data_IF_208669295480
#
_entry.id   IF_208669295480
#
_cell.length_a   1.000
_cell.length_b   1.000
_cell.length_c   1.000
_cell.angle_alpha   90.00
_cell.angle_beta   90.00
_cell.angle_gamma   90.00
#
_symmetry.space_group_name_H-M   'P 1'
#
loop_
_entity.id
_entity.type
_entity.pdbx_description
1 polymer ?
#
# COMPACT_ATOMS: atom_id res chain seq x y z
N UNK A 1 27.48 18.78 -6.43
CA UNK A 1 26.73 19.93 -5.75
C UNK A 1 25.20 19.34 -5.94
N UNK A 2 24.77 19.36 -4.14
CA UNK A 2 23.42 18.52 -4.07
C UNK A 2 22.31 19.31 -4.73
N UNK A 3 21.67 18.70 -5.02
CA UNK A 3 20.35 19.50 -5.31
C UNK A 3 19.50 19.99 -4.83
N UNK A 4 18.84 20.88 -4.34
CA UNK A 4 17.80 21.28 -3.37
C UNK A 4 16.55 20.54 -3.52
N UNK A 5 15.96 20.80 -2.10
CA UNK A 5 14.57 19.83 -2.56
C UNK A 5 13.55 20.62 -3.70
N UNK A 6 13.75 21.68 -3.78
CA UNK A 6 12.81 22.56 -5.10
C UNK A 6 13.23 22.12 -6.11
N UNK A 7 14.39 22.13 -6.80
CA UNK A 7 14.81 21.39 -8.34
C UNK A 7 14.55 19.83 -8.04
N UNK A 8 14.56 18.79 -6.78
CA UNK A 8 14.47 17.34 -6.91
C UNK A 8 12.51 17.49 -7.29
N UNK A 9 11.64 18.40 -6.44
CA UNK A 9 10.72 18.37 -6.57
C UNK A 9 10.12 18.89 -7.73
N UNK A 10 10.22 19.89 -8.44
CA UNK A 10 10.60 20.69 -10.13
C UNK A 10 10.81 19.71 -11.29
N UNK A 11 11.96 18.60 -10.83
CA UNK A 11 11.87 17.45 -11.76
C UNK A 11 10.89 16.31 -11.52
N UNK A 12 10.44 15.83 -10.28
CA UNK A 12 9.13 15.10 -10.03
C UNK A 12 8.12 15.34 -10.71
N UNK A 13 8.16 16.64 -10.64
CA UNK A 13 6.53 17.31 -11.25
C UNK A 13 6.71 17.22 -12.59
N UNK A 14 7.87 17.14 -13.00
CA UNK A 14 8.20 17.47 -14.47
C UNK A 14 7.95 15.81 -14.90
N UNK A 15 8.22 14.87 -14.12
CA UNK A 15 7.93 13.07 -14.84
C UNK A 15 6.51 13.27 -14.30
N UNK A 16 5.81 13.88 -13.83
CA UNK A 16 4.55 13.45 -13.43
C UNK A 16 3.60 14.02 -14.98
N UNK A 17 3.89 14.92 -15.55
CA UNK A 17 3.30 15.88 -17.09
C UNK A 17 3.56 14.92 -17.90
N UNK A 18 5.18 14.44 -17.74
CA UNK A 18 5.69 13.84 -19.44
C UNK A 18 4.63 12.46 -19.05
N UNK A 19 4.33 11.84 -17.93
CA UNK A 19 3.17 10.54 -17.63
C UNK A 19 3.54 9.37 -18.58
N UNK A 20 4.89 9.12 -18.19
CA UNK A 20 5.10 7.87 -18.68
C UNK A 20 4.10 6.47 -19.40
N UNK A 21 2.90 6.62 -17.92
CA UNK A 21 1.96 5.69 -17.91
C UNK A 21 0.86 6.25 -18.67
N UNK A 22 0.62 7.09 -19.54
CA UNK A 22 -0.57 7.82 -19.83
C UNK A 22 -1.14 6.72 -21.31
N UNK A 23 -0.94 5.61 -21.65
CA UNK A 23 -1.82 4.93 -22.42
C UNK A 23 -1.46 3.00 -22.00
N UNK A 24 -0.74 3.02 -20.97
CA UNK A 24 -0.35 1.78 -20.17
C UNK A 24 -1.64 1.16 -19.80
N UNK A 25 -2.35 1.78 -19.02
CA UNK A 25 -3.30 1.43 -18.41
C UNK A 25 -4.69 0.98 -19.48
N UNK A 26 -4.69 0.12 -20.67
CA UNK A 26 -5.95 -0.08 -21.46
C UNK A 26 -5.75 -1.40 -21.53
N UNK A 27 -6.66 -2.06 -21.45
CA UNK A 27 -6.89 -3.72 -21.71
C UNK A 27 -7.19 -3.85 -23.31
N UNK A 28 -6.24 -4.67 -23.61
CA UNK A 28 -6.36 -5.07 -25.43
C UNK A 28 -7.66 -5.31 -25.63
N UNK A 29 -8.33 -5.13 -26.75
CA UNK A 29 -9.64 -5.60 -27.37
C UNK A 29 -9.68 -6.79 -27.11
N UNK A 30 -8.92 -7.35 -27.86
CA UNK A 30 -8.68 -8.85 -28.58
C UNK A 30 -8.24 -9.62 -27.51
N UNK A 31 -8.07 -9.44 -26.28
CA UNK A 31 -8.07 -10.47 -25.20
C UNK A 31 -8.91 -11.08 -24.25
N UNK A 32 -8.95 -12.38 -25.14
CA UNK A 32 -10.33 -13.55 -24.55
C UNK A 32 -9.25 -13.95 -23.85
N UNK A 33 -9.48 -14.24 -22.42
CA UNK A 33 -8.96 -14.99 -21.58
C UNK A 33 -9.59 -15.56 -21.16
N UNK A 34 -9.20 -17.52 -21.58
CA UNK A 34 -9.96 -18.20 -20.79
C UNK A 34 -10.12 -18.91 -18.91
N UNK A 35 -10.37 -18.09 -18.38
CA UNK A 35 -10.23 -18.30 -16.79
C UNK A 35 -10.40 -19.36 -15.89
N UNK A 36 -11.31 -20.35 -16.71
CA UNK A 36 -11.16 -21.63 -16.72
C UNK A 36 -10.01 -22.28 -16.03
N UNK A 37 -8.79 -22.60 -16.65
CA UNK A 37 -8.18 -22.63 -15.43
C UNK A 37 -7.56 -22.21 -14.04
N UNK A 38 -8.24 -21.46 -13.65
CA UNK A 38 -8.12 -20.98 -12.36
C UNK A 38 -9.33 -21.82 -11.44
N UNK A 39 -8.65 -22.35 -10.35
CA UNK A 39 -8.88 -23.31 -9.26
C UNK A 39 -10.31 -22.42 -8.53
N UNK A 40 -11.30 -23.11 -8.12
CA UNK A 40 -12.01 -22.08 -7.41
C UNK A 40 -11.59 -21.52 -6.25
N UNK A 41 -10.56 -22.07 -5.39
CA UNK A 41 -10.13 -21.45 -4.23
C UNK A 41 -9.38 -20.24 -4.41
N UNK A 42 -8.96 -20.26 -5.47
CA UNK A 42 -7.63 -19.40 -6.11
C UNK A 42 -8.34 -17.92 -7.02
N UNK A 43 -9.50 -18.41 -7.35
CA UNK A 43 -10.36 -17.55 -8.11
C UNK A 43 -11.00 -17.03 -7.09
N UNK A 44 -11.77 -17.32 -6.15
CA UNK A 44 -12.54 -16.65 -4.79
C UNK A 44 -11.41 -15.27 -4.35
N UNK A 45 -9.97 -15.79 -3.74
CA UNK A 45 -9.21 -15.18 -3.70
C UNK A 45 -8.50 -14.27 -4.05
N UNK A 46 -8.87 -14.60 -5.81
CA UNK A 46 -8.26 -13.41 -6.61
C UNK A 46 -9.18 -12.01 -7.09
N UNK A 47 -10.36 -12.73 -7.01
CA UNK A 47 -11.43 -11.65 -6.87
C UNK A 47 -11.50 -10.73 -6.06
N UNK A 48 -11.47 -11.66 -4.56
CA UNK A 48 -11.53 -10.44 -3.20
C UNK A 48 -9.82 -9.67 -3.77
N UNK A 49 -8.69 -10.01 -3.66
CA UNK A 49 -7.61 -9.17 -4.14
C UNK A 49 -7.79 -7.80 -5.02
N UNK A 50 -8.60 -8.22 -5.88
CA UNK A 50 -9.18 -7.05 -6.80
C UNK A 50 -10.26 -5.70 -6.77
N UNK A 51 -10.95 -6.78 -5.83
CA UNK A 51 -12.44 -5.75 -5.32
C UNK A 51 -11.41 -5.21 -3.97
N UNK A 52 -10.49 -5.91 -3.21
CA UNK A 52 -9.66 -5.12 -2.46
C UNK A 52 -8.99 -3.83 -3.15
N UNK A 53 -8.37 -4.01 -4.15
CA UNK A 53 -7.42 -3.15 -5.00
C UNK A 53 -8.23 -2.39 -5.46
N UNK A 54 -9.51 -2.34 -6.27
CA UNK A 54 -10.26 -1.32 -6.73
C UNK A 54 -10.84 0.20 -5.67
N UNK A 55 -10.94 -1.32 -4.58
CA UNK A 55 -11.42 -0.13 -3.32
C UNK A 55 -10.55 1.11 -3.06
N UNK A 56 -8.87 0.30 -3.09
CA UNK A 56 -8.21 1.23 -2.51
C UNK A 56 -7.90 2.23 -3.47
N UNK A 57 -7.90 2.05 -4.75
CA UNK A 57 -7.28 3.39 -5.49
C UNK A 57 -8.50 3.72 -5.74
N UNK A 58 -9.81 3.72 -5.77
CA UNK A 58 -10.68 4.78 -6.06
C UNK A 58 -10.87 5.45 -4.73
N UNK A 59 -10.61 4.76 -3.24
CA UNK A 59 -10.31 5.69 -2.27
C UNK A 59 -9.19 6.48 -2.30
N UNK A 60 -7.97 6.85 -2.50
CA UNK A 60 -6.87 6.54 -2.98
C UNK A 60 -7.19 8.01 -4.10
N UNK A 61 -7.96 8.07 -5.26
CA UNK A 61 -8.79 8.64 -5.91
C UNK A 61 -9.56 9.86 -5.61
N UNK A 62 -10.19 9.40 -4.96
CA UNK A 62 -11.60 10.36 -3.73
C UNK A 62 -11.03 11.29 -3.08
N UNK A 63 -9.97 10.34 -2.17
CA UNK A 63 -8.93 11.40 -1.55
C UNK A 63 -8.15 12.57 -2.01
N UNK A 64 -7.47 12.09 -2.82
CA UNK A 64 -6.49 13.15 -3.26
C UNK A 64 -7.34 14.12 -4.55
N UNK A 65 -8.76 13.85 -4.91
CA UNK A 65 -8.85 14.87 -5.40
C UNK A 65 -9.68 16.43 -4.44
N UNK A 66 -10.17 15.36 -2.99
CA UNK A 66 -10.80 16.14 -1.92
C UNK A 66 -9.93 17.00 -1.41
N UNK A 67 -8.68 16.52 -1.07
CA UNK A 67 -7.05 17.24 -1.11
C UNK A 67 -7.19 18.53 -1.90
N UNK A 68 -7.13 18.16 -3.14
CA UNK A 68 -6.85 19.02 -4.22
C UNK A 68 -8.26 20.48 -4.01
N UNK A 69 -9.14 20.00 -3.68
CA UNK A 69 -9.96 21.47 -3.29
C UNK A 69 -9.88 22.30 -2.56
N UNK A 70 -9.16 21.59 -1.86
CA UNK A 70 -9.22 22.51 0.17
C UNK A 70 -7.73 22.85 0.24
N UNK A 71 -6.66 22.31 -0.65
CA UNK A 71 -5.29 22.83 -0.39
C UNK A 71 -5.17 24.72 -1.53
N UNK A 72 -4.50 25.10 -0.55
CA UNK A 72 -4.33 26.68 -0.85
C UNK A 72 -3.04 26.47 -1.65
N UNK A 73 -2.35 26.02 -2.02
CA UNK A 73 -1.07 25.67 -2.52
C UNK A 73 -0.73 25.29 -3.86
N UNK A 74 -0.46 25.92 -4.53
CA UNK A 74 -0.15 25.44 -6.03
C UNK A 74 0.23 24.11 -6.57
N UNK A 75 1.50 23.86 -6.04
CA UNK A 75 2.58 23.05 -5.93
C UNK A 75 1.75 21.92 -5.56
N UNK A 76 1.12 21.68 -4.61
CA UNK A 76 -0.39 20.65 -3.87
C UNK A 76 -1.02 20.05 -4.54
N UNK A 77 -2.00 21.25 -5.18
CA UNK A 77 -2.72 21.47 -6.28
C UNK A 77 -2.54 20.44 -7.61
N UNK A 78 -1.32 20.42 -7.90
CA UNK A 78 -0.88 20.24 -9.11
C UNK A 78 -0.41 18.50 -8.88
N UNK A 79 0.24 18.34 -7.31
CA UNK A 79 0.36 16.70 -7.07
C UNK A 79 -0.56 15.80 -7.14
N UNK A 80 -1.65 16.64 -5.83
CA UNK A 80 -2.70 15.87 -5.53
C UNK A 80 -3.83 15.85 -7.16
N UNK A 81 -3.74 16.64 -7.97
CA UNK A 81 -4.34 16.29 -9.52
C UNK A 81 -3.66 15.15 -10.55
N UNK A 82 -2.21 15.59 -10.17
CA UNK A 82 -1.98 14.30 -10.90
C UNK A 82 -1.79 12.68 -10.13
N UNK A 83 -2.32 12.41 -9.02
CA UNK A 83 -2.42 11.50 -8.00
C UNK A 83 -3.87 11.07 -8.67
N UNK A 84 -4.51 12.23 -8.31
CA UNK A 84 -6.02 11.67 -8.56
C UNK A 84 -6.00 10.94 -10.25
N UNK A 85 -5.58 11.36 -11.22
CA UNK A 85 -5.15 11.15 -12.32
C UNK A 85 -4.94 9.45 -12.44
N UNK A 86 -3.88 9.52 -11.90
CA UNK A 86 -3.24 7.93 -11.85
C UNK A 86 -4.39 6.87 -10.89
N UNK A 87 -4.63 7.26 -10.01
CA UNK A 87 -5.54 6.37 -9.07
C UNK A 87 -6.69 5.97 -9.88
N UNK A 88 -7.01 7.09 -10.31
CA UNK A 88 -8.39 6.72 -11.46
C UNK A 88 -8.54 5.66 -12.68
N UNK A 89 -7.26 5.98 -13.29
CA UNK A 89 -6.77 5.20 -14.34
C UNK A 89 -6.61 3.46 -13.84
N UNK A 90 -6.02 3.58 -12.82
CA UNK A 90 -6.05 2.36 -11.98
C UNK A 90 -7.17 1.77 -11.63
N UNK A 91 -7.81 2.07 -11.12
CA UNK A 91 -9.25 1.82 -10.53
C UNK A 91 -9.82 1.21 -11.87
N UNK A 92 -10.31 2.32 -13.17
CA UNK A 92 -10.83 2.30 -14.06
C UNK A 92 -10.25 0.89 -14.69
N UNK A 93 -8.95 0.29 -14.52
CA UNK A 93 -8.50 -0.91 -15.47
C UNK A 93 -8.23 -2.05 -14.69
N UNK A 94 -8.77 -2.04 -13.01
CA UNK A 94 -8.83 -3.17 -12.43
C UNK A 94 -10.27 -3.51 -12.64
N UNK A 95 -10.78 -2.04 -13.01
CA UNK A 95 -12.73 -2.38 -13.37
C UNK A 95 -12.93 -3.57 -14.58
N UNK A 96 -12.41 -2.95 -15.36
CA UNK A 96 -12.63 -3.64 -16.70
C UNK A 96 -12.67 -5.51 -16.81
N UNK A 97 -11.34 -5.70 -16.12
CA UNK A 97 -10.65 -6.88 -15.04
C UNK A 97 -11.90 -7.65 -14.65
N UNK A 98 -12.30 -6.84 -13.64
CA UNK A 98 -13.13 -7.25 -12.94
C UNK A 98 -15.39 -7.84 -13.73
N UNK A 99 -15.05 -6.83 -14.85
CA UNK A 99 -16.22 -7.36 -15.81
C UNK A 99 -16.10 -8.98 -16.29
N UNK A 100 -15.01 -9.08 -16.64
CA UNK A 100 -14.89 -10.06 -16.97
C UNK A 100 -15.27 -11.42 -16.40
N UNK A 101 -15.19 -11.33 -14.93
CA UNK A 101 -15.92 -11.66 -14.23
C UNK A 101 -17.35 -12.14 -13.96
N UNK A 102 -18.01 -10.93 -14.40
CA UNK A 102 -19.56 -10.48 -14.41
C UNK A 102 -19.64 -10.05 -12.89
N UNK A 103 -18.54 -9.49 -12.42
CA UNK A 103 -18.52 -8.39 -11.20
C UNK A 103 -18.67 -6.77 -11.27
N UNK A 104 -19.38 -6.36 -10.70
CA UNK A 104 -19.83 -4.78 -10.57
C UNK A 104 -19.40 -4.58 -8.90
N UNK A 105 -18.35 -3.59 -8.79
CA UNK A 105 -18.25 -2.84 -7.66
C UNK A 105 -19.09 -1.91 -7.16
N UNK A 106 -19.65 -1.40 -6.27
CA UNK A 106 -20.57 -0.52 -6.32
C UNK A 106 -19.55 0.49 -5.06
N UNK A 107 -18.80 1.74 -5.57
CA UNK A 107 -17.63 2.29 -4.85
C UNK A 107 -18.49 3.83 -4.60
N UNK A 108 -19.62 4.17 -4.90
CA UNK A 108 -20.38 5.28 -4.32
C UNK A 108 -20.47 5.61 -3.19
N UNK A 109 -20.37 4.50 -2.49
CA UNK A 109 -20.59 5.06 -0.84
C UNK A 109 -18.79 5.76 -0.41
N UNK A 110 -18.09 5.56 -0.93
CA UNK A 110 -16.64 6.51 -0.90
C UNK A 110 -16.87 7.83 -1.21
N UNK A 111 -17.84 8.66 -2.06
CA UNK A 111 -18.27 9.55 -2.68
C UNK A 111 -18.88 10.03 -1.95
N UNK A 112 -19.88 9.21 -1.32
CA UNK A 112 -21.01 9.87 -0.15
C UNK A 112 -20.22 9.92 1.54
N UNK A 113 -19.54 9.36 1.65
CA UNK A 113 -18.77 9.28 2.79
C UNK A 113 -17.60 10.75 3.08
N UNK A 114 -18.45 11.42 2.44
CA UNK A 114 -17.62 13.01 2.80
C UNK A 114 -17.14 13.34 4.12
N UNK A 115 -17.62 12.50 5.11
CA UNK A 115 -16.55 13.50 6.18
C UNK A 115 -15.08 12.46 6.34
N UNK A 116 -14.46 13.10 5.37
CA UNK A 116 -13.17 13.05 5.62
C UNK A 116 -12.78 14.12 6.71
N UNK A 117 -12.53 13.09 8.17
CA UNK A 117 -11.99 13.55 8.86
C UNK A 117 -10.54 14.57 9.04
N UNK A 118 -9.86 15.67 8.74
CA UNK A 118 -8.88 16.35 8.42
C UNK A 118 -8.31 15.94 9.43
N UNK A 119 -7.00 14.86 8.86
CA UNK A 119 -5.93 14.43 9.49
C UNK A 119 -5.48 15.38 9.94
N UNK A 120 -4.31 16.03 10.48
CA UNK A 120 -2.91 16.41 10.40
C UNK A 120 -2.46 16.85 9.27
N UNK A 121 -2.12 17.50 8.21
CA UNK A 121 -1.09 17.03 6.97
C UNK A 121 -0.06 16.23 7.32
N UNK A 122 0.69 16.09 8.39
CA UNK A 122 2.01 15.47 8.63
C UNK A 122 1.37 13.77 8.70
N UNK A 123 0.21 13.39 9.24
CA UNK A 123 -0.24 11.69 8.96
C UNK A 123 -0.83 11.71 8.23
N UNK A 124 -1.02 12.16 6.89
CA UNK A 124 -1.58 12.52 5.69
C UNK A 124 -0.16 12.18 4.82
N UNK A 125 0.80 12.25 4.97
CA UNK A 125 2.39 12.46 4.18
C UNK A 125 2.90 10.98 4.76
N UNK A 126 2.84 10.87 6.46
CA UNK A 126 3.16 9.33 7.13
C UNK A 126 2.75 8.15 6.24
N UNK A 127 1.17 8.36 6.48
CA UNK A 127 0.65 7.27 5.95
C UNK A 127 0.41 6.99 4.27
N UNK A 128 0.51 8.25 3.80
CA UNK A 128 0.29 7.75 1.94
C UNK A 128 1.96 7.54 1.40
N UNK A 129 2.93 8.19 2.28
CA UNK A 129 4.31 7.34 1.09
C UNK A 129 4.20 6.45 2.09
N UNK A 130 3.99 5.60 3.45
CA UNK A 130 4.27 3.86 3.44
C UNK A 130 3.10 3.04 2.35
N UNK A 131 2.04 3.79 2.10
CA UNK A 131 0.85 2.75 1.12
C UNK A 131 1.52 3.04 0.10
N UNK A 132 1.77 3.84 -0.82
CA UNK A 132 2.55 4.10 -2.28
C UNK A 132 4.03 2.99 -2.22
N UNK A 133 4.42 3.62 -1.23
CA UNK A 133 5.64 2.63 -1.39
C UNK A 133 6.03 0.78 -1.18
N UNK A 134 4.54 0.41 0.07
CA UNK A 134 4.40 -0.60 0.54
C UNK A 134 4.04 -1.71 -0.78
N UNK A 135 3.04 -0.27 -1.43
CA UNK A 135 1.97 -0.71 -2.91
C UNK A 135 2.78 -1.08 -3.81
N UNK A 136 4.01 0.03 -4.13
CA UNK A 136 5.27 -0.57 -5.07
C UNK A 136 6.08 -2.10 -4.35
N UNK A 137 6.35 -2.07 -3.51
CA UNK A 137 6.59 -3.47 -2.89
C UNK A 137 6.11 -4.79 -3.34
N UNK A 138 4.84 -4.66 -3.31
CA UNK A 138 3.70 -5.17 -3.66
C UNK A 138 3.80 -5.99 -5.19
N UNK A 139 3.55 -5.11 -5.61
CA UNK A 139 3.47 -5.09 -7.29
C UNK A 139 5.36 -5.32 -7.69
N UNK A 140 5.98 -4.83 -7.20
CA UNK A 140 7.13 -5.58 -8.00
C UNK A 140 7.67 -6.84 -7.53
N UNK A 141 7.06 -7.52 -5.85
CA UNK A 141 7.55 -8.84 -5.73
C UNK A 141 6.56 -9.93 -6.81
N UNK A 142 5.59 -9.76 -6.89
CA UNK A 142 4.85 -10.32 -7.81
C UNK A 142 5.21 -10.26 -9.03
N UNK A 143 5.36 -9.27 -9.54
CA UNK A 143 5.71 -9.34 -10.95
C UNK A 143 7.34 -9.88 -10.95
N UNK A 144 8.26 -10.17 -10.45
CA UNK A 144 9.32 -10.20 -10.22
C UNK A 144 8.87 -12.19 -10.22
N UNK A 145 8.17 -12.47 -9.18
CA UNK A 145 8.29 -13.64 -9.46
C UNK A 145 7.53 -14.68 -10.16
N UNK A 146 6.25 -13.84 -10.76
CA UNK A 146 6.01 -14.51 -12.32
C UNK A 146 6.55 -13.93 -13.52
N UNK A 147 7.93 -13.35 -13.41
CA UNK A 147 8.66 -13.05 -14.95
C UNK A 147 9.36 -14.23 -14.56
N UNK A 148 10.26 -14.88 -13.29
CA UNK A 148 10.90 -15.93 -13.22
C UNK A 148 10.34 -17.17 -13.56
N UNK A 149 9.22 -17.22 -13.41
CA UNK A 149 8.28 -18.04 -13.23
C UNK A 149 6.85 -17.90 -14.53
N UNK A 150 7.18 -17.74 -15.94
CA UNK A 150 6.03 -17.31 -15.97
C UNK A 150 4.95 -18.74 -15.95
N UNK A 151 4.85 -19.58 -15.97
CA UNK A 151 4.00 -20.92 -15.72
C UNK A 151 3.16 -20.69 -15.14
N UNK A 152 3.58 -19.34 -13.68
CA UNK A 152 2.80 -19.13 -12.34
C UNK A 152 1.70 -18.05 -13.04
N UNK A 153 1.81 -17.12 -14.19
CA UNK A 153 0.79 -16.21 -14.30
C UNK A 153 -0.29 -16.62 -14.67
N UNK A 154 -1.26 -17.00 -14.08
CA UNK A 154 -2.83 -17.43 -14.02
C UNK A 154 -3.86 -16.15 -14.79
N UNK A 155 -3.35 -15.30 -14.46
CA UNK A 155 -3.58 -14.18 -15.49
C UNK A 155 -3.18 -12.97 -15.63
N UNK A 156 -3.77 -12.54 -16.55
CA UNK A 156 -2.76 -11.03 -17.49
C UNK A 156 -2.27 -9.79 -16.80
N UNK A 157 -3.36 -9.43 -15.63
CA UNK A 157 -3.07 -7.98 -15.16
C UNK A 157 -1.62 -8.45 -14.34
N UNK A 158 -0.78 -9.22 -14.77
CA UNK A 158 0.57 -9.24 -13.64
C UNK A 158 1.21 -8.72 -14.82
N UNK A 159 1.22 -8.44 -15.74
CA UNK A 159 2.06 -7.94 -16.93
C UNK A 159 2.04 -6.32 -16.76
N UNK A 160 0.87 -6.02 -16.20
CA UNK A 160 1.24 -4.35 -16.13
C UNK A 160 1.42 -3.78 -14.61
N UNK A 161 2.04 -4.71 -13.98
CA UNK A 161 2.40 -4.56 -12.20
C UNK A 161 3.66 -3.89 -12.64
N UNK A 162 4.67 -3.74 -13.72
CA UNK A 162 5.95 -3.25 -13.68
C UNK A 162 6.13 -1.74 -13.53
N UNK A 163 4.89 -2.15 -14.87
CA UNK A 163 5.46 -0.07 -15.05
C UNK A 163 3.97 0.81 -14.01
N UNK A 164 2.82 -0.31 -13.70
CA UNK A 164 2.27 0.35 -12.30
C UNK A 164 3.20 0.75 -11.31
N UNK A 165 4.08 -0.21 -10.76
CA UNK A 165 5.26 0.09 -9.94
C UNK A 165 5.87 1.72 -10.30
N UNK A 166 5.77 2.31 -11.46
CA UNK A 166 6.14 3.56 -11.95
C UNK A 166 5.54 4.71 -11.14
N UNK A 167 3.91 4.38 -10.82
CA UNK A 167 3.34 5.15 -10.45
C UNK A 167 2.93 5.36 -9.26
N UNK A 168 3.33 4.06 -8.34
CA UNK A 168 3.42 3.98 -7.04
C UNK A 168 4.27 4.77 -6.21
N UNK A 169 5.55 4.47 -6.87
CA UNK A 169 6.78 4.71 -6.84
C UNK A 169 6.79 5.84 -6.70
N UNK A 170 6.79 6.36 -7.65
CA UNK A 170 6.49 8.09 -7.96
C UNK A 170 5.89 9.25 -7.50
N UNK A 171 4.73 8.36 -6.41
CA UNK A 171 3.22 9.12 -5.68
C UNK A 171 4.17 9.14 -4.22
N UNK A 172 5.20 8.19 -3.86
CA UNK A 172 6.02 8.01 -2.76
C UNK A 172 7.02 9.12 -2.67
N UNK A 173 7.63 9.06 -3.68
CA UNK A 173 8.87 10.52 -3.95
C UNK A 173 8.11 11.33 -3.30
N UNK A 174 6.64 12.00 -4.01
CA UNK A 174 6.71 13.25 -3.49
C UNK A 174 6.12 13.47 -2.10
N UNK A 175 5.94 12.60 -1.53
CA UNK A 175 5.50 12.74 0.13
C UNK A 175 7.13 12.15 0.57
N UNK A 176 8.16 11.95 0.58
CA UNK A 176 9.24 11.95 0.84
C UNK A 176 9.90 13.39 0.86
N UNK A 177 10.26 14.02 -0.68
CA UNK A 177 10.49 15.42 -0.67
C UNK A 177 9.51 16.53 0.27
N UNK A 178 8.46 16.11 0.14
CA UNK A 178 7.35 17.28 1.31
C UNK A 178 8.05 17.06 2.79
N UNK A 179 8.22 15.89 3.49
CA UNK A 179 8.53 15.06 4.79
C UNK A 179 10.17 16.08 4.78
N UNK A 180 11.15 15.77 3.67
CA UNK A 180 11.87 16.27 3.48
C UNK A 180 12.75 17.48 3.99
N UNK A 181 11.71 18.42 3.16
CA UNK A 181 11.42 19.84 3.17
C UNK A 181 11.01 20.43 4.43
N UNK A 182 10.48 20.18 5.40
CA UNK A 182 9.77 19.98 6.94
C UNK A 182 10.69 18.73 7.82
N UNK A 183 12.01 19.43 8.29
CA UNK A 183 12.43 18.37 9.01
C UNK A 183 12.01 18.03 10.59
N UNK A 184 11.22 19.46 11.05
CA UNK A 184 10.17 18.98 12.09
C UNK A 184 9.25 17.88 12.29
N UNK A 185 8.58 17.71 10.92
CA UNK A 185 8.19 16.36 10.84
C UNK A 185 8.95 15.42 10.96
N UNK A 186 9.96 15.28 11.20
CA UNK A 186 11.19 14.00 11.23
C UNK A 186 11.58 13.82 12.41
N UNK A 187 11.36 14.80 13.75
CA UNK A 187 11.71 14.52 14.83
C UNK A 187 11.34 14.52 16.29
N UNK A 188 12.05 14.70 16.90
CA UNK A 188 10.83 14.72 18.57
C UNK A 188 9.74 13.64 18.15
N UNK A 189 8.57 14.01 18.59
CA UNK A 189 7.29 13.53 19.28
C UNK A 189 6.87 12.36 17.93
N UNK A 190 6.99 13.37 16.93
CA UNK A 190 6.75 12.94 15.28
C UNK A 190 7.64 11.66 15.55
N UNK A 191 8.74 10.97 15.81
CA UNK A 191 9.11 9.71 15.72
C UNK A 191 8.04 8.92 16.24
N UNK A 192 7.23 8.83 17.14
CA UNK A 192 6.59 8.12 17.44
C UNK A 192 5.45 7.74 16.60
N UNK A 193 5.02 8.84 16.25
CA UNK A 193 3.91 8.47 14.75
C UNK A 193 4.49 8.02 13.89
N UNK A 194 5.92 8.30 13.07
CA UNK A 194 6.39 7.55 12.17
C UNK A 194 6.31 5.89 12.45
N UNK A 195 6.66 5.81 13.47
CA UNK A 195 6.71 4.12 14.38
C UNK A 195 5.47 3.60 14.51
N UNK A 196 4.08 4.62 14.69
CA UNK A 196 3.01 3.94 14.88
C UNK A 196 2.46 3.57 13.09
N UNK A 197 2.68 4.65 12.16
CA UNK A 197 2.38 4.47 11.14
C UNK A 197 2.88 3.25 10.64
N UNK A 198 4.32 2.83 10.14
CA UNK A 198 4.92 1.67 10.11
C UNK A 198 4.39 0.26 10.47
N UNK A 199 3.84 0.42 11.88
CA UNK A 199 4.03 -0.82 12.25
C UNK A 199 2.10 -0.77 12.03
N UNK A 200 1.56 -0.05 11.79
CA UNK A 200 0.02 0.02 11.61
C UNK A 200 -0.08 -0.66 9.83
N UNK A 201 0.30 -0.73 9.35
CA UNK A 201 0.65 -0.58 7.32
C UNK A 201 0.76 -1.78 7.67
N UNK A 202 2.34 -2.52 8.21
CA UNK A 202 2.75 -3.62 7.97
C UNK A 202 1.79 -4.18 8.65
N UNK A 203 1.26 -4.43 9.94
CA UNK A 203 0.64 -5.44 10.57
C UNK A 203 -1.03 -5.69 9.79
N UNK A 204 -1.51 -4.51 9.05
CA UNK A 204 -2.74 -4.48 8.39
C UNK A 204 -2.56 -5.29 7.02
N UNK A 205 -1.43 -5.07 6.47
CA UNK A 205 -0.78 -6.17 5.68
C UNK A 205 -0.98 -7.75 5.78
N UNK A 206 0.10 -7.59 6.44
CA UNK A 206 0.30 -9.25 7.44
C UNK A 206 -1.09 -9.84 7.57
N UNK A 207 -1.85 -9.04 7.99
CA UNK A 207 -3.45 -9.73 8.74
C UNK A 207 -4.18 -9.99 7.37
N UNK A 208 -4.20 -9.15 6.33
CA UNK A 208 -5.04 -8.96 4.88
C UNK A 208 -4.31 -10.39 4.14
N UNK A 209 -3.31 -10.52 4.29
CA UNK A 209 -2.51 -11.18 3.11
C UNK A 209 -2.46 -12.88 3.53
N UNK A 210 -2.38 -12.91 5.03
CA UNK A 210 -2.65 -13.95 5.58
C UNK A 210 -3.65 -14.83 5.92
N UNK A 211 -5.20 -13.72 5.31
CA UNK A 211 -6.51 -14.47 4.80
C UNK A 211 -6.44 -14.80 3.29
N UNK A 212 -5.47 -15.20 2.05
CA UNK A 212 -5.39 -15.56 0.79
C UNK A 212 -4.13 -16.54 0.63
N UNK A 213 -4.38 -17.20 1.69
CA UNK A 213 -2.91 -18.64 1.35
C UNK A 213 -3.29 -19.07 0.26
N UNK A 214 -4.57 -19.54 -0.73
CA UNK A 214 -5.00 -19.99 -1.88
C UNK A 214 -3.64 -18.96 -3.28
N UNK A 215 -4.33 -18.03 -2.83
CA UNK A 215 -3.72 -16.95 -3.91
C UNK A 215 -1.84 -17.38 -4.18
N UNK A 216 -1.62 -17.35 -2.81
CA UNK A 216 0.09 -17.13 -2.65
C UNK A 216 0.35 -18.41 -3.22
N UNK A 217 0.16 -19.46 -2.78
CA UNK A 217 0.29 -20.65 -3.23
C UNK A 217 0.19 -20.92 -4.74
N UNK A 218 -0.68 -20.58 -5.10
CA UNK A 218 -0.53 -20.44 -6.54
C UNK A 218 0.42 -19.70 -7.34
N UNK A 219 0.71 -18.71 -6.51
CA UNK A 219 2.18 -18.09 -7.56
C UNK A 219 3.61 -18.77 -6.59
N UNK A 220 3.64 -19.62 -6.02
CA UNK A 220 4.61 -20.50 -4.78
C UNK A 220 5.05 -19.59 -4.06
N UNK A 221 4.65 -18.88 -3.80
CA UNK A 221 4.70 -17.73 -2.35
C UNK A 221 3.99 -18.12 -1.07
N UNK A 222 4.57 -17.98 0.41
CA UNK A 222 3.76 -18.47 1.38
C UNK A 222 3.27 -16.73 1.32
N UNK A 223 2.38 -16.46 2.53
CA UNK A 223 2.13 -15.24 2.80
C UNK A 223 3.14 -14.44 3.84
N UNK A 224 3.59 -15.47 4.75
CA UNK A 224 4.43 -14.54 5.60
C UNK A 224 6.07 -14.47 5.01
N UNK A 225 6.40 -15.17 3.67
CA UNK A 225 7.69 -15.17 3.08
C UNK A 225 7.61 -13.89 2.38
N UNK A 226 6.14 -13.95 1.14
CA UNK A 226 6.04 -12.57 0.72
C UNK A 226 5.69 -11.19 1.37
N UNK A 227 5.20 -11.53 2.81
CA UNK A 227 5.14 -10.14 3.57
C UNK A 227 6.47 -9.89 3.81
N UNK A 228 7.64 -10.23 4.54
CA UNK A 228 8.30 -10.09 4.97
C UNK A 228 9.54 -9.82 3.91
N UNK A 229 9.37 -9.77 2.71
CA UNK A 229 10.01 -9.65 1.94
C UNK A 229 9.50 -8.10 1.07
N UNK A 230 8.27 -8.16 1.20
CA UNK A 230 7.77 -6.64 0.88
C UNK A 230 7.94 -5.64 2.28
N UNK A 231 7.98 -6.29 3.40
CA UNK A 231 8.23 -5.21 4.67
C UNK A 231 10.53 -4.81 4.61
N UNK A 232 10.84 -6.03 4.13
CA UNK A 232 12.65 -5.52 3.67
C UNK A 232 12.23 -4.74 3.03
N UNK A 233 11.87 -4.67 1.44
CA UNK A 233 11.80 -3.56 0.60
C UNK A 233 11.18 -2.35 1.10
N UNK A 234 10.25 -2.35 1.58
CA UNK A 234 9.94 -0.77 1.83
C UNK A 234 10.77 -0.75 3.41
N UNK A 235 11.22 -1.20 4.15
CA UNK A 235 11.70 -0.65 5.02
C UNK A 235 13.43 0.03 4.17
N UNK A 236 14.19 -0.51 3.53
CA UNK A 236 15.11 0.26 2.71
C UNK A 236 14.60 1.14 1.88
N UNK A 237 13.44 1.32 1.62
CA UNK A 237 13.25 2.44 0.56
C UNK A 237 13.08 3.33 1.36
N UNK A 238 12.84 3.05 2.83
CA UNK A 238 11.93 3.91 3.61
C UNK A 238 13.22 4.79 4.67
N UNK A 239 14.52 4.67 4.36
CA UNK A 239 15.47 4.92 5.23
C UNK A 239 15.78 6.28 4.36
N UNK A 240 15.28 6.36 3.03
CA UNK A 240 15.43 7.48 2.60
C UNK A 240 14.88 8.90 3.17
N UNK A 241 13.71 8.80 3.86
CA UNK A 241 12.98 9.40 4.52
C UNK A 241 12.52 9.64 6.19
N UNK A 242 12.68 8.23 7.18
CA UNK A 242 12.62 8.03 8.29
C UNK A 242 13.15 8.11 9.54
N UNK A 243 13.75 8.29 10.15
CA UNK A 243 14.88 8.39 10.93
C UNK A 243 14.64 6.85 11.84
N UNK A 244 13.94 6.61 11.97
CA UNK A 244 13.47 5.46 12.80
C UNK A 244 12.68 4.20 11.80
N UNK A 245 13.00 2.98 12.30
CA UNK A 245 12.50 1.85 11.45
C UNK A 245 11.75 0.99 12.59
N UNK A 246 11.28 -0.23 12.47
CA UNK A 246 10.63 -1.26 12.73
C UNK A 246 12.07 -1.97 12.70
N UNK A 247 12.68 -2.87 13.63
CA UNK A 247 13.51 -4.14 13.70
C UNK A 247 12.67 -5.26 13.19
N UNK A 248 12.62 -5.61 11.52
CA UNK A 248 11.28 -6.17 11.38
C UNK A 248 12.71 -7.76 11.30
N UNK A 249 13.75 -7.97 11.63
CA UNK A 249 14.65 -8.78 11.73
C UNK A 249 14.79 -9.57 13.11
N UNK A 250 13.88 -9.17 14.00
CA UNK A 250 13.82 -9.62 15.43
C UNK A 250 12.90 -10.29 14.95
N UNK A 251 13.28 -11.70 15.69
CA UNK A 251 12.69 -12.91 15.96
C UNK A 251 11.17 -12.67 16.72
N UNK A 252 10.78 -11.54 17.32
CA UNK A 252 9.76 -11.34 18.52
C UNK A 252 8.20 -10.32 17.17
N UNK A 253 8.95 -9.72 16.25
CA UNK A 253 8.30 -9.08 15.38
C UNK A 253 7.38 -9.90 14.53
N UNK A 254 7.85 -10.67 13.73
CA UNK A 254 7.10 -11.84 13.02
C UNK A 254 6.13 -12.70 14.04
N UNK A 255 6.50 -12.98 15.02
CA UNK A 255 5.97 -14.10 16.51
C UNK A 255 4.76 -13.37 16.56
N UNK A 256 5.05 -11.78 17.18
CA UNK A 256 3.72 -10.98 17.34
C UNK A 256 2.68 -10.77 16.08
N UNK A 257 3.69 -10.55 14.86
CA UNK A 257 2.55 -10.31 14.05
C UNK A 257 1.46 -11.81 13.83
N UNK A 258 2.37 -12.93 13.79
CA UNK A 258 1.45 -14.32 13.60
C UNK A 258 0.51 -14.29 14.96
N UNK A 259 0.60 -13.82 15.70
CA UNK A 259 -0.19 -13.95 17.10
C UNK A 259 -1.48 -12.65 16.62
N UNK A 260 -0.87 -11.60 16.28
CA UNK A 260 -1.97 -10.81 16.12
C UNK A 260 -2.80 -10.94 14.59
N UNK A 261 -2.42 -11.75 13.59
CA UNK A 261 -3.04 -12.46 12.57
C UNK A 261 -4.35 -13.79 13.11
N UNK A 262 -4.08 -14.18 14.03
CA UNK A 262 -4.29 -15.49 14.54
C UNK A 262 -5.26 -14.75 15.59
N UNK A 263 -5.56 -13.61 16.19
CA UNK A 263 -6.34 -13.50 17.35
C UNK A 263 -7.29 -12.66 16.36
N UNK A 264 -7.19 -11.89 15.28
CA UNK A 264 -7.63 -10.97 14.38
C UNK A 264 -8.94 -12.57 13.23
N UNK A 265 -8.10 -13.40 13.00
CA UNK A 265 -8.98 -14.19 12.86
C UNK A 265 -10.02 -15.29 13.69
N UNK A 266 -9.59 -15.12 15.07
CA UNK A 266 -11.32 -16.18 15.90
C UNK A 266 -11.58 -14.68 16.23
N UNK A 267 -11.67 -13.62 16.32
CA UNK A 267 -12.47 -12.27 16.27
C UNK A 267 -13.42 -12.00 15.10
N UNK A 268 -13.03 -12.27 13.99
CA UNK A 268 -14.17 -12.59 12.81
C UNK A 268 -14.67 -13.59 13.23
N UNK A 269 -14.36 -15.26 13.54
CA UNK A 269 -15.27 -15.92 13.82
C UNK A 269 -16.05 -16.39 14.44
N UNK A 270 -15.90 -15.19 15.59
CA UNK A 270 -16.55 -14.88 17.07
C UNK A 270 -18.11 -14.28 16.51
N UNK A 271 -18.30 -14.13 15.03
CA UNK A 271 -19.29 -13.65 14.57
C UNK A 271 -19.72 -12.13 14.62
N UNK A 272 -20.84 -11.89 14.45
CA UNK A 272 -21.59 -10.79 14.70
C UNK A 272 -22.54 -10.68 15.87
N UNK A 273 -22.95 -12.03 16.76
CA UNK A 273 -23.81 -12.28 17.36
C UNK A 273 -23.04 -11.58 18.75
N UNK A 274 -23.57 -10.56 19.46
CA UNK A 274 -23.31 -10.09 20.67
C UNK A 274 -22.02 -9.35 20.68
N UNK A 275 -22.14 -7.78 19.80
CA UNK A 275 -21.12 -6.87 20.33
C UNK A 275 -20.63 -6.74 21.17
N UNK A 276 -21.19 -7.19 22.37
CA UNK A 276 -20.76 -7.10 23.81
C UNK A 276 -20.48 -8.46 24.58
N UNK A 277 -20.14 -9.28 23.72
CA UNK A 277 -19.26 -11.29 24.01
C UNK A 277 -18.19 -10.16 24.80
N UNK A 278 -18.03 -11.24 26.36
CA UNK A 278 -16.93 -11.39 27.05
C UNK A 278 -15.50 -11.83 25.78
N UNK A 279 -16.15 -12.60 25.13
CA UNK A 279 -14.84 -13.09 24.30
C UNK A 279 -14.33 -12.70 23.20
N UNK A 280 -15.41 -11.62 22.75
CA UNK A 280 -15.01 -10.79 22.01
C UNK A 280 -14.05 -9.62 22.40
N UNK A 281 -14.48 -8.82 23.91
CA UNK A 281 -13.87 -7.78 24.68
C UNK A 281 -12.64 -8.88 24.92
N UNK A 282 -12.41 -10.01 25.32
CA UNK A 282 -11.20 -10.49 25.25
C UNK A 282 -9.96 -10.18 24.54
N UNK A 283 -10.60 -10.90 23.56
CA UNK A 283 -10.12 -10.93 22.29
C UNK A 283 -9.92 -9.51 21.94
N UNK A 284 -10.40 -8.11 21.78
CA UNK A 284 -9.64 -7.09 21.57
C UNK A 284 -8.60 -6.70 22.76
N UNK A 285 -8.76 -6.57 24.04
CA UNK A 285 -7.53 -6.52 24.43
C UNK A 285 -6.62 -7.59 24.26
N UNK A 286 -6.67 -8.53 24.24
CA UNK A 286 -5.61 -9.25 23.71
C UNK A 286 -4.48 -8.66 22.20
N UNK A 287 -5.45 -8.41 21.38
CA UNK A 287 -4.95 -7.30 20.08
C UNK A 287 -4.34 -6.70 20.26
N UNK A 288 -5.11 -5.51 21.15
CA UNK A 288 -4.06 -4.35 21.67
C UNK A 288 -3.41 -4.31 22.56
N UNK A 289 -3.15 -5.58 23.58
CA UNK A 289 -1.99 -5.77 24.05
C UNK A 289 -0.62 -6.28 23.46
N UNK A 290 -1.03 -7.00 22.64
CA UNK A 290 0.01 -7.59 20.57
C UNK A 290 0.26 -6.57 20.09
N UNK A 291 -0.35 -4.99 19.78
CA UNK A 291 0.27 -4.61 18.97
C UNK A 291 1.06 -3.80 19.97
N UNK A 292 0.73 -3.03 21.39
CA UNK A 292 1.14 -2.25 22.18
C UNK A 292 2.77 -2.73 22.68
N UNK A 293 2.57 -4.30 22.06
CA UNK A 293 4.16 -4.90 22.61
C UNK A 293 4.93 -4.84 21.14
N UNK A 294 4.42 -4.75 20.12
CA UNK A 294 5.45 -4.86 18.95
C UNK A 294 5.58 -2.97 18.62
N UNK A 295 4.87 -2.40 19.07
CA UNK A 295 5.14 -1.03 19.22
C UNK A 295 6.31 -0.66 20.13
N UNK A 296 6.55 -1.14 21.17
CA UNK A 296 6.99 -0.81 22.08
C UNK A 296 8.67 -2.16 21.86
N UNK A 297 8.63 -2.75 20.95
CA UNK A 297 9.93 -3.02 21.05
C UNK A 297 11.15 -1.93 19.91
N UNK A 298 12.27 -2.59 20.14
CA UNK A 298 13.09 -0.87 19.86
C UNK A 298 13.41 -1.39 18.77
N UNK A 299 13.55 0.20 18.19
CA UNK A 299 13.68 0.49 16.79
C UNK A 299 14.93 0.70 16.50
N UNK A 300 14.91 1.06 14.86
CA UNK A 300 16.21 0.93 14.44
C UNK A 300 16.52 2.33 14.39
N UNK A 301 17.53 2.90 14.28
CA UNK A 301 17.95 4.47 14.04
C UNK A 301 18.66 4.68 12.70
N UNK A 302 17.82 5.32 11.96
CA UNK A 302 18.59 5.32 10.54
C UNK A 302 19.10 7.03 10.53
N UNK A 303 20.08 7.19 9.84
CA UNK A 303 20.95 8.69 9.64
C UNK A 303 20.39 8.70 8.11
N UNK A 304 19.54 9.93 7.85
CA UNK A 304 19.03 10.32 6.31
C UNK A 304 20.04 10.24 5.67
N UNK A 305 19.86 9.78 4.13
CA UNK A 305 20.94 10.00 2.79
C UNK A 305 20.93 11.53 2.96
N UNK A 306 22.11 12.14 2.26
CA UNK A 306 22.01 13.18 1.28
C UNK A 306 21.11 13.62 0.28
N UNK A 307 21.04 12.55 -0.20
CA UNK A 307 19.79 12.31 -1.67
C UNK A 307 18.73 12.39 -0.88
N UNK A 308 17.58 13.62 -1.66
CA UNK A 308 16.77 13.37 -1.26
C UNK A 308 15.56 12.24 -1.87
N UNK A 309 15.73 11.71 -3.02
CA UNK A 309 15.46 10.68 -4.22
C UNK A 309 15.98 9.28 -4.35
N UNK A 310 14.92 8.05 -4.39
CA UNK A 310 15.82 6.85 -4.44
C UNK A 310 14.95 6.00 -6.01
N UNK A 311 16.19 5.51 -6.61
CA UNK A 311 16.17 4.83 -7.97
C UNK A 311 15.03 3.66 -7.67
N UNK A 312 14.19 3.06 -8.36
CA UNK A 312 13.87 2.22 -8.00
C UNK A 312 14.93 1.23 -8.70
N UNK A 313 14.39 -0.74 -8.64
CA UNK A 313 14.80 -1.31 -8.26
C UNK A 313 14.27 -2.24 -9.26
N UNK A 314 14.09 -2.79 -10.41
CA UNK A 314 13.38 -3.41 -11.13
C UNK A 314 13.88 -3.89 -12.17
#
# INVERSE_FOLDING_TARGET
ISMTVREEWDKLMSEFEIDSNVDHFQRPKDMQENYSKISPEVYDEFVDFLISSITSEFSGCVLYAEIKKRVKNDDMKKLFGYMARDESRHAGFINQWLKDFNIGVDLSFLTKAKKYTFFKPKFIFYATYLSEKIGYARYISIYRQVEKHPELRFHPIFLWFEKWCNDEFRHGEAFALLMRSDPSLLKGANLLWIKFFLLAVFATMFVRDHKRPMLHKALKLSPTEYDMQVFEITTEISKQVFPVLLDIKNPNFLKNLKKLSYLNAQLEQSGTKGIFSIRRLVLFVKLGVCFTRLFFMKSLVNKLPEDFRVKPSW
#
